data_IF_664170673245
#
_entry.id   IF_664170673245
#
_cell.length_a   1.000
_cell.length_b   1.000
_cell.length_c   1.000
_cell.angle_alpha   90.00
_cell.angle_beta   90.00
_cell.angle_gamma   90.00
#
_symmetry.space_group_name_H-M   'P 1'
#
loop_
_entity.id
_entity.type
_entity.pdbx_description
1 polymer ?
#
# COMPACT_ATOMS: atom_id res chain seq x y z
N UNK A 1 -0.30 13.56 -8.97
CA UNK A 1 0.96 14.26 -9.32
C UNK A 1 0.80 14.92 -11.01
N UNK A 2 0.87 15.76 -11.63
CA UNK A 2 1.02 16.29 -12.97
C UNK A 2 2.00 16.19 -13.50
N UNK A 3 2.92 15.77 -14.63
CA UNK A 3 3.79 16.10 -15.32
C UNK A 3 3.53 16.91 -16.33
N UNK A 4 3.87 18.02 -16.66
CA UNK A 4 4.18 18.58 -17.60
C UNK A 4 5.37 18.91 -18.26
N UNK A 5 5.28 18.57 -19.62
CA UNK A 5 6.93 18.91 -20.24
C UNK A 5 6.46 20.44 -21.00
N UNK A 6 7.56 21.32 -19.75
CA UNK A 6 7.52 22.71 -20.10
C UNK A 6 8.54 22.65 -21.54
N UNK A 7 8.43 22.75 -22.29
CA UNK A 7 9.91 22.89 -23.29
C UNK A 7 8.50 23.61 -24.12
N UNK A 8 9.26 24.81 -25.17
CA UNK A 8 8.89 26.05 -26.14
C UNK A 8 8.76 25.06 -27.47
N UNK A 9 7.59 25.04 -28.07
CA UNK A 9 7.10 24.38 -28.93
C UNK A 9 7.49 24.90 -30.17
N UNK A 10 8.50 24.37 -31.19
CA UNK A 10 9.12 24.92 -32.45
C UNK A 10 7.80 24.75 -33.17
N UNK A 11 7.30 25.93 -33.86
CA UNK A 11 6.22 25.91 -34.95
C UNK A 11 6.49 25.26 -36.27
N UNK A 12 7.80 25.11 -35.91
CA UNK A 12 8.02 24.46 -37.96
C UNK A 12 7.69 22.51 -37.63
N UNK A 13 6.89 22.06 -36.67
CA UNK A 13 6.03 20.63 -36.86
C UNK A 13 4.39 20.54 -36.86
N UNK A 14 4.00 21.91 -36.81
CA UNK A 14 2.68 21.87 -37.37
C UNK A 14 2.00 22.01 -38.64
N UNK A 15 3.04 22.29 -39.90
CA UNK A 15 2.71 22.09 -41.13
C UNK A 15 3.18 20.74 -42.10
N UNK A 16 2.49 20.07 -42.38
CA UNK A 16 2.36 18.72 -42.52
C UNK A 16 3.22 19.53 -44.18
N UNK A 17 4.26 18.30 -44.78
CA UNK A 17 4.85 18.01 -46.63
C UNK A 17 5.69 16.83 -46.36
N UNK A 18 5.91 16.61 -47.38
CA UNK A 18 6.08 15.24 -47.55
C UNK A 18 7.71 15.04 -47.44
N UNK A 19 8.14 13.82 -47.22
CA UNK A 19 9.47 13.21 -47.90
C UNK A 19 10.78 13.91 -48.15
N UNK A 20 11.49 14.01 -47.38
CA UNK A 20 13.34 14.10 -47.42
C UNK A 20 13.74 13.35 -46.55
N UNK A 21 14.77 11.95 -46.82
CA UNK A 21 15.77 11.47 -45.56
C UNK A 21 17.09 12.05 -45.46
N UNK A 22 17.25 12.36 -43.96
CA UNK A 22 18.32 12.23 -42.96
C UNK A 22 18.30 13.66 -41.76
N UNK A 23 18.83 13.84 -41.24
CA UNK A 23 19.99 12.95 -40.82
C UNK A 23 20.34 12.63 -39.04
N UNK A 24 21.04 12.47 -38.14
CA UNK A 24 20.75 11.97 -36.69
C UNK A 24 21.24 13.14 -36.11
N UNK A 25 20.45 14.19 -35.20
CA UNK A 25 20.84 14.93 -34.63
C UNK A 25 20.33 15.22 -33.16
N UNK A 26 20.71 15.38 -32.05
CA UNK A 26 21.30 14.99 -30.69
C UNK A 26 20.02 15.44 -30.04
N UNK A 27 19.60 14.62 -28.75
CA UNK A 27 18.28 15.01 -27.78
C UNK A 27 18.74 15.73 -26.93
N UNK A 28 18.61 16.93 -27.29
CA UNK A 28 18.18 17.98 -25.87
C UNK A 28 17.48 17.59 -24.71
N UNK A 29 17.99 17.04 -24.10
CA UNK A 29 16.62 17.12 -22.70
C UNK A 29 15.90 17.94 -22.45
N UNK A 30 14.36 17.53 -22.76
CA UNK A 30 13.68 18.61 -21.98
C UNK A 30 13.28 17.92 -20.80
N UNK A 31 13.19 19.09 -19.78
CA UNK A 31 13.26 19.07 -17.95
C UNK A 31 11.82 19.26 -17.60
N UNK A 32 11.56 17.94 -17.15
CA UNK A 32 9.94 17.51 -17.25
C UNK A 32 9.89 18.21 -15.62
N UNK A 33 9.22 18.93 -15.68
CA UNK A 33 8.59 19.52 -14.03
C UNK A 33 7.74 19.06 -12.93
N UNK A 34 7.85 18.15 -12.53
CA UNK A 34 6.44 17.24 -11.66
C UNK A 34 6.05 18.07 -10.71
N UNK A 35 4.49 18.45 -10.57
CA UNK A 35 3.92 19.11 -9.50
C UNK A 35 2.44 18.50 -8.95
N UNK A 36 1.80 19.28 -7.89
CA UNK A 36 0.51 19.26 -7.74
C UNK A 36 -0.23 20.07 -8.33
N UNK A 37 -0.95 19.63 -9.04
CA UNK A 37 -2.26 20.81 -9.81
C UNK A 37 -2.37 21.75 -9.26
N UNK A 38 -3.39 21.47 -8.11
CA UNK A 38 -4.07 22.76 -7.01
C UNK A 38 -3.12 23.58 -6.92
N UNK A 39 -1.54 23.24 -6.62
CA UNK A 39 -0.70 24.20 -5.91
C UNK A 39 -0.46 25.20 -6.70
N UNK A 40 -0.17 24.31 -8.11
CA UNK A 40 0.37 25.35 -9.33
C UNK A 40 -1.18 26.35 -9.73
N UNK A 41 -2.26 25.91 -10.19
CA UNK A 41 -3.29 26.52 -10.85
C UNK A 41 -3.75 28.02 -9.70
N UNK A 42 -3.67 28.44 -8.77
CA UNK A 42 -3.54 28.72 -7.96
C UNK A 42 -2.39 30.11 -7.33
N UNK A 43 -1.49 29.94 -7.96
CA UNK A 43 -0.01 30.32 -7.56
C UNK A 43 0.32 30.48 -5.64
N UNK A 44 -0.19 29.05 -5.17
CA UNK A 44 0.53 28.74 -3.99
C UNK A 44 1.83 28.81 -3.48
N UNK A 45 2.07 29.65 -3.21
CA UNK A 45 3.82 29.54 -2.65
C UNK A 45 3.84 28.78 -1.49
N UNK A 46 5.21 28.34 -1.60
CA UNK A 46 5.65 27.41 -0.44
C UNK A 46 6.67 28.36 0.54
N UNK A 47 5.93 28.53 2.24
CA UNK A 47 6.36 29.21 3.17
C UNK A 47 6.94 27.99 4.11
N UNK A 48 8.20 28.14 4.44
CA UNK A 48 8.98 27.54 5.33
C UNK A 48 8.82 28.63 7.20
N UNK A 49 8.54 27.23 7.79
CA UNK A 49 8.07 28.15 9.20
C UNK A 49 8.73 26.89 10.15
N UNK A 50 9.48 27.82 11.11
CA UNK A 50 9.78 26.89 12.44
C UNK A 50 8.66 26.44 12.91
N UNK A 51 8.94 25.27 13.88
CA UNK A 51 7.76 23.83 14.85
C UNK A 51 7.05 25.02 15.63
N UNK A 52 7.98 25.72 16.23
CA UNK A 52 7.63 26.90 17.60
C UNK A 52 6.46 27.49 16.72
N UNK A 53 7.11 28.50 15.56
CA UNK A 53 5.97 29.57 14.69
C UNK A 53 4.76 28.62 14.41
N UNK A 54 4.74 27.26 13.86
CA UNK A 54 3.76 26.85 13.04
C UNK A 54 2.62 26.81 14.34
N UNK A 55 3.05 26.27 15.57
CA UNK A 55 2.06 25.85 17.19
C UNK A 55 1.41 27.44 17.00
N UNK A 56 2.19 28.17 16.90
CA UNK A 56 2.17 29.24 17.48
C UNK A 56 0.62 30.27 16.32
N UNK A 57 1.26 29.68 15.06
CA UNK A 57 -0.02 30.03 14.21
C UNK A 57 -0.86 29.53 14.46
N UNK A 58 -0.72 27.84 14.22
CA UNK A 58 -2.64 27.47 14.16
C UNK A 58 -2.95 28.07 15.34
N UNK A 59 -2.31 28.15 16.81
CA UNK A 59 -3.30 28.72 18.19
C UNK A 59 -3.90 30.04 17.91
N UNK A 60 -3.25 30.79 17.53
CA UNK A 60 -3.40 32.04 17.16
C UNK A 60 -4.78 32.41 15.95
N UNK A 61 -4.78 31.68 14.95
CA UNK A 61 -5.39 31.58 13.86
C UNK A 61 -6.96 30.59 14.73
N UNK A 62 -6.64 29.62 15.19
CA UNK A 62 -7.65 28.98 15.98
C UNK A 62 -8.77 30.00 17.26
N UNK A 63 -7.71 30.82 17.55
CA UNK A 63 -8.42 32.00 18.80
C UNK A 63 -8.87 33.01 17.88
N UNK A 64 -8.51 33.41 17.22
CA UNK A 64 -9.41 34.16 16.01
C UNK A 64 -10.53 33.97 15.15
N UNK A 65 -10.52 32.27 14.81
CA UNK A 65 -11.82 32.03 14.52
C UNK A 65 -12.62 31.78 15.83
N UNK A 66 -12.44 31.39 16.59
CA UNK A 66 -13.50 31.49 18.35
C UNK A 66 -13.92 32.83 18.50
N UNK A 67 -12.87 33.94 18.30
CA UNK A 67 -13.41 35.11 18.71
C UNK A 67 -14.33 35.51 17.62
N UNK A 68 -14.14 35.16 16.11
CA UNK A 68 -15.41 35.58 15.10
C UNK A 68 -16.78 34.57 15.22
N UNK A 69 -16.37 33.35 15.78
CA UNK A 69 -17.74 32.77 15.91
C UNK A 69 -18.64 32.95 17.46
N UNK A 70 -17.64 33.48 18.25
CA UNK A 70 -18.46 33.57 19.49
C UNK A 70 -19.44 34.50 19.24
N UNK A 71 -18.28 35.83 18.33
CA UNK A 71 -19.42 37.05 18.40
C UNK A 71 -20.45 36.84 17.63
N UNK A 72 -20.66 35.88 16.18
CA UNK A 72 -21.91 35.42 15.52
C UNK A 72 -22.86 34.67 16.22
N UNK A 73 -22.40 33.79 17.24
CA UNK A 73 -23.51 32.80 18.16
C UNK A 73 -23.79 33.74 19.30
N UNK A 74 -23.70 34.38 19.75
CA UNK A 74 -24.55 35.64 20.91
C UNK A 74 -25.39 35.70 20.21
N UNK A 75 -25.71 36.19 18.94
CA UNK A 75 -26.88 36.73 18.51
C UNK A 75 -28.12 35.33 17.83
N UNK A 76 -27.60 34.34 18.00
CA UNK A 76 -28.30 33.11 17.63
C UNK A 76 -28.35 31.89 18.72
N UNK A 77 -29.50 31.80 19.98
CA UNK A 77 -29.72 31.57 20.66
C UNK A 77 -29.91 29.73 20.33
N UNK A 78 -29.45 28.70 20.17
CA UNK A 78 -29.40 27.21 20.02
C UNK A 78 -28.61 26.31 21.26
N UNK A 79 -29.66 25.67 21.77
CA UNK A 79 -28.84 24.77 22.64
C UNK A 79 -28.54 23.17 22.13
N UNK A 80 -27.28 23.29 22.57
CA UNK A 80 -26.64 22.17 21.67
C UNK A 80 -27.08 21.01 22.94
N UNK A 81 -28.07 20.35 22.96
CA UNK A 81 -27.94 18.98 23.65
C UNK A 81 -27.00 17.89 22.50
N UNK A 82 -26.15 17.21 23.86
CA UNK A 82 -25.86 16.29 23.20
C UNK A 82 -26.34 14.99 22.66
N UNK A 83 -25.27 13.91 22.27
CA UNK A 83 -25.65 12.51 21.36
C UNK A 83 -26.41 12.72 19.80
N UNK A 84 -24.56 12.35 19.68
CA UNK A 84 -24.57 10.96 18.13
C UNK A 84 -23.27 10.70 18.30
N UNK A 85 -22.81 9.22 18.80
CA UNK A 85 -21.32 8.66 19.06
C UNK A 85 -21.22 7.97 17.93
N UNK A 86 -19.87 8.31 17.57
CA UNK A 86 -19.20 7.10 16.98
C UNK A 86 -19.30 6.94 15.03
N UNK A 87 -18.35 7.23 14.52
CA UNK A 87 -17.45 6.59 13.24
C UNK A 87 -17.08 8.24 12.63
N UNK A 88 -15.61 7.80 12.63
CA UNK A 88 -14.85 8.65 12.43
C UNK A 88 -14.71 8.96 10.38
N UNK A 89 -15.99 9.93 10.39
CA UNK A 89 -16.02 10.64 8.85
C UNK A 89 -16.34 11.84 9.19
N UNK A 90 -15.68 12.84 8.73
CA UNK A 90 -15.68 14.26 9.04
C UNK A 90 -16.33 14.30 7.79
N UNK A 91 -18.14 14.29 7.80
CA UNK A 91 -18.88 15.03 7.41
C UNK A 91 -18.81 16.68 7.39
N UNK A 92 -17.93 17.01 6.51
CA UNK A 92 -18.48 18.38 5.84
C UNK A 92 -19.48 18.83 5.53
N UNK A 93 -20.62 19.31 6.74
CA UNK A 93 -20.98 20.48 6.34
C UNK A 93 -20.83 21.62 6.28
N UNK A 94 -20.93 21.83 4.47
CA UNK A 94 -20.60 22.93 4.17
C UNK A 94 -21.75 23.60 4.08
N UNK A 95 -21.77 24.49 5.19
CA UNK A 95 -22.91 25.90 5.05
C UNK A 95 -22.06 26.34 4.02
N UNK A 96 -22.89 26.43 2.65
CA UNK A 96 -22.59 27.30 1.59
C UNK A 96 -23.34 28.43 1.94
N UNK A 97 -22.54 29.50 2.27
CA UNK A 97 -23.14 30.67 2.72
C UNK A 97 -23.90 30.87 1.64
N UNK A 98 -25.34 31.47 1.59
CA UNK A 98 -25.67 32.24 0.51
C UNK A 98 -25.00 33.50 0.35
N UNK A 99 -24.35 33.02 -0.99
CA UNK A 99 -23.43 34.12 -1.81
C UNK A 99 -24.50 34.75 -2.01
N UNK A 100 -24.10 36.72 -1.42
CA UNK A 100 -25.46 37.83 -1.48
C UNK A 100 -24.55 38.24 -2.82
N UNK A 101 -25.60 38.26 -3.48
CA UNK A 101 -25.48 38.55 -5.31
C UNK A 101 -25.70 40.02 -5.31
N UNK A 102 -25.06 41.12 -4.25
CA UNK A 102 -25.27 42.03 -4.68
C UNK A 102 -24.30 43.33 -5.38
N UNK A 103 -23.69 42.43 -5.89
CA UNK A 103 -22.88 42.97 -6.97
C UNK A 103 -22.82 42.54 -8.75
N UNK A 104 -23.47 41.48 -8.54
CA UNK A 104 -23.91 41.22 -10.12
C UNK A 104 -24.63 41.22 -10.48
N UNK A 105 -24.65 41.28 -12.40
CA UNK A 105 -25.53 42.17 -13.04
C UNK A 105 -26.96 40.96 -13.44
N UNK A 106 -27.98 41.56 -13.52
CA UNK A 106 -29.00 40.10 -13.56
C UNK A 106 -28.68 38.81 -14.19
N UNK A 107 -28.15 39.41 -15.30
CA UNK A 107 -27.68 38.19 -16.53
C UNK A 107 -26.74 37.32 -16.12
N UNK A 108 -25.67 38.13 -14.90
CA UNK A 108 -24.32 36.96 -14.75
C UNK A 108 -25.17 36.30 -13.53
N UNK A 109 -26.65 36.86 -12.59
CA UNK A 109 -26.84 36.17 -11.64
C UNK A 109 -27.86 34.75 -12.30
N UNK A 110 -28.29 34.79 -13.36
CA UNK A 110 -28.76 34.07 -14.81
C UNK A 110 -28.09 32.73 -14.83
N UNK A 111 -27.10 33.31 -15.04
CA UNK A 111 -25.88 32.39 -16.28
C UNK A 111 -25.26 31.51 -14.61
N UNK A 112 -24.94 32.06 -13.46
CA UNK A 112 -24.41 31.64 -12.50
C UNK A 112 -25.59 30.29 -11.56
N UNK A 113 -27.07 30.90 -12.14
CA UNK A 113 -27.66 29.60 -11.69
C UNK A 113 -27.49 28.65 -12.56
N UNK A 114 -27.78 29.04 -13.89
CA UNK A 114 -27.52 27.50 -14.83
C UNK A 114 -26.37 26.98 -14.59
N UNK A 115 -25.27 27.42 -14.53
CA UNK A 115 -23.54 26.79 -14.29
C UNK A 115 -23.70 25.96 -12.79
N UNK A 116 -24.83 26.42 -11.90
CA UNK A 116 -25.17 25.44 -10.76
C UNK A 116 -26.05 24.77 -10.96
N UNK A 117 -26.83 24.53 -11.85
CA UNK A 117 -27.93 23.67 -11.95
C UNK A 117 -27.15 22.77 -12.57
N UNK A 118 -26.61 22.95 -13.58
CA UNK A 118 -25.18 21.84 -14.42
C UNK A 118 -24.76 21.19 -13.72
N UNK A 119 -24.16 21.88 -12.71
CA UNK A 119 -22.95 21.20 -11.90
C UNK A 119 -23.38 20.05 -11.29
N UNK A 120 -24.66 20.79 -10.30
CA UNK A 120 -25.40 19.88 -9.61
C UNK A 120 -25.88 18.39 -10.20
N UNK A 121 -26.31 18.58 -11.47
CA UNK A 121 -26.75 17.20 -12.44
C UNK A 121 -25.86 16.26 -12.99
N UNK A 122 -24.85 16.97 -13.05
CA UNK A 122 -22.77 16.43 -13.40
C UNK A 122 -22.58 15.73 -12.44
N UNK A 123 -22.77 15.85 -10.98
CA UNK A 123 -22.30 15.58 -9.80
C UNK A 123 -23.11 14.28 -8.92
N UNK A 124 -24.66 14.42 -9.77
CA UNK A 124 -25.14 13.39 -9.13
C UNK A 124 -25.00 12.40 -10.04
N UNK A 125 -24.66 12.37 -11.54
CA UNK A 125 -24.27 11.74 -12.65
C UNK A 125 -22.82 10.70 -12.19
N UNK A 126 -22.24 11.18 -11.08
CA UNK A 126 -20.99 11.10 -10.65
C UNK A 126 -21.23 9.87 -9.66
N UNK A 127 -22.26 9.78 -8.89
CA UNK A 127 -22.87 8.64 -8.34
C UNK A 127 -23.00 7.76 -8.89
N UNK A 128 -21.68 7.22 -8.41
CA UNK A 128 -21.72 5.23 -9.06
C UNK A 128 -22.67 4.53 -8.33
N UNK A 129 -23.91 3.91 -9.31
CA UNK A 129 -24.40 3.29 -8.68
C UNK A 129 -23.81 1.93 -7.83
N UNK A 130 -24.30 0.86 -6.65
CA UNK A 130 -23.47 0.51 -6.41
C UNK A 130 -23.06 -1.17 -7.25
N UNK A 131 -23.72 -1.06 -8.21
CA UNK A 131 -23.07 -1.95 -9.51
C UNK A 131 -21.47 -1.31 -9.79
N UNK A 132 -20.70 -2.61 -9.52
CA UNK A 132 -19.31 -2.62 -9.39
C UNK A 132 -19.33 -2.79 -11.50
N UNK A 133 -18.50 -2.80 -11.83
CA UNK A 133 -18.08 -3.23 -13.06
C UNK A 133 -17.17 -4.88 -13.03
N UNK A 134 -18.26 -5.82 -13.05
CA UNK A 134 -17.91 -7.23 -12.50
C UNK A 134 -17.08 -7.51 -13.81
N UNK A 135 -15.76 -8.07 -13.30
CA UNK A 135 -14.96 -9.22 -14.08
C UNK A 135 -15.56 -10.16 -14.12
N UNK A 136 -15.85 -11.26 -15.47
CA UNK A 136 -16.34 -12.57 -15.52
C UNK A 136 -15.64 -13.19 -14.67
N UNK A 137 -16.66 -14.16 -13.93
CA UNK A 137 -15.78 -14.98 -12.92
C UNK A 137 -14.86 -15.74 -13.45
N UNK A 138 -13.11 -16.27 -12.72
CA UNK A 138 -12.59 -16.49 -13.49
C UNK A 138 -12.50 -17.97 -13.19
N UNK A 139 -12.39 -18.31 -14.36
CA UNK A 139 -12.22 -20.17 -14.25
C UNK A 139 -11.76 -20.99 -13.06
N UNK A 140 -11.98 -21.27 -12.14
CA UNK A 140 -11.01 -22.03 -10.87
C UNK A 140 -10.52 -23.23 -11.26
N UNK A 141 -9.64 -23.83 -10.61
CA UNK A 141 -9.46 -25.37 -10.84
C UNK A 141 -10.80 -26.07 -10.34
N UNK A 142 -10.27 -27.26 -10.84
CA UNK A 142 -11.70 -28.05 -10.30
C UNK A 142 -11.56 -28.27 -8.65
N UNK A 143 -10.24 -28.50 -8.60
CA UNK A 143 -10.32 -28.86 -6.59
C UNK A 143 -10.20 -27.55 -6.01
N UNK A 144 -10.24 -26.39 -6.64
CA UNK A 144 -10.38 -25.19 -5.94
C UNK A 144 -12.36 -25.09 -6.09
N UNK A 145 -13.10 -25.22 -6.99
CA UNK A 145 -14.08 -25.73 -6.91
C UNK A 145 -14.75 -26.54 -6.21
N UNK A 146 -14.44 -27.78 -5.96
CA UNK A 146 -14.35 -28.17 -4.72
C UNK A 146 -14.32 -27.92 -3.52
N UNK A 147 -13.47 -27.28 -3.39
CA UNK A 147 -13.30 -26.76 -1.96
C UNK A 147 -14.08 -25.64 -1.86
N UNK A 148 -14.37 -25.19 -2.65
CA UNK A 148 -15.31 -23.97 -2.39
C UNK A 148 -17.18 -24.28 -2.16
N UNK A 149 -17.23 -25.59 -3.20
CA UNK A 149 -18.60 -25.87 -2.82
C UNK A 149 -18.61 -26.73 -1.24
N UNK A 150 -17.04 -27.21 -0.90
CA UNK A 150 -17.33 -28.20 0.24
C UNK A 150 -17.11 -27.29 1.76
N UNK A 151 -16.72 -25.61 1.40
CA UNK A 151 -17.02 -24.99 2.37
C UNK A 151 -18.48 -23.74 2.35
N UNK A 152 -18.75 -24.48 1.26
CA UNK A 152 -20.11 -23.59 1.29
C UNK A 152 -21.04 -23.47 2.40
N UNK A 153 -21.14 -24.86 3.04
CA UNK A 153 -22.06 -25.00 4.34
C UNK A 153 -20.84 -24.31 5.40
N UNK A 154 -20.91 -23.47 6.24
CA UNK A 154 -19.84 -23.18 7.37
C UNK A 154 -20.08 -23.82 8.21
N UNK A 155 -19.53 -25.31 8.42
CA UNK A 155 -19.22 -25.83 9.59
C UNK A 155 -17.99 -25.68 9.96
N UNK A 156 -17.43 -26.02 11.86
CA UNK A 156 -16.47 -26.09 12.06
C UNK A 156 -15.20 -26.98 11.66
N UNK A 157 -15.81 -28.42 11.52
CA UNK A 157 -14.89 -29.10 10.93
C UNK A 157 -14.60 -28.93 9.98
N UNK A 158 -15.40 -28.47 8.89
CA UNK A 158 -14.56 -28.40 7.33
C UNK A 158 -13.75 -27.12 7.42
N UNK A 159 -13.72 -25.92 8.50
CA UNK A 159 -12.74 -25.18 8.68
C UNK A 159 -11.46 -25.93 8.54
N UNK A 160 -11.63 -26.54 10.13
CA UNK A 160 -10.10 -27.71 10.51
C UNK A 160 -9.82 -28.46 9.31
N UNK A 161 -10.68 -28.83 8.82
CA UNK A 161 -9.85 -29.63 7.51
C UNK A 161 -9.55 -29.05 7.01
N UNK A 162 -9.88 -28.13 6.12
CA UNK A 162 -9.54 -27.24 4.71
C UNK A 162 -8.16 -26.39 5.72
N UNK A 163 -7.82 -26.11 6.74
CA UNK A 163 -7.03 -25.87 7.61
C UNK A 163 -5.94 -26.67 7.32
N UNK A 164 -6.30 -27.58 7.83
CA UNK A 164 -4.99 -29.23 8.02
C UNK A 164 -4.67 -29.04 6.50
N UNK A 165 -5.49 -28.95 5.95
CA UNK A 165 -5.02 -29.35 4.43
C UNK A 165 -4.07 -28.40 3.54
N UNK A 166 -4.19 -27.26 3.68
CA UNK A 166 -3.60 -25.79 3.29
C UNK A 166 -1.67 -26.06 3.74
N UNK A 167 -1.93 -26.18 5.46
CA UNK A 167 -0.74 -26.47 6.28
C UNK A 167 -0.02 -27.49 5.38
N UNK A 168 -0.81 -28.40 5.30
CA UNK A 168 0.13 -30.30 4.67
C UNK A 168 0.52 -29.50 3.37
N UNK A 169 -0.25 -28.83 2.28
CA UNK A 169 0.53 -28.36 1.12
C UNK A 169 1.45 -27.14 1.28
N UNK A 170 1.34 -26.70 2.76
CA UNK A 170 2.38 -25.73 2.89
C UNK A 170 3.52 -26.12 2.93
N UNK A 171 3.61 -27.37 3.87
CA UNK A 171 5.01 -27.87 4.15
C UNK A 171 5.55 -28.72 3.33
N UNK A 172 4.69 -29.36 2.57
CA UNK A 172 5.25 -30.27 1.30
C UNK A 172 5.81 -29.63 0.23
N UNK A 173 5.76 -28.29 -0.24
CA UNK A 173 5.50 -27.16 -1.30
C UNK A 173 6.98 -26.37 -0.56
N UNK A 174 7.07 -25.92 0.30
CA UNK A 174 8.20 -25.30 0.82
C UNK A 174 8.87 -25.79 1.87
N UNK A 175 9.01 -27.35 2.36
CA UNK A 175 9.60 -27.75 3.30
C UNK A 175 10.57 -29.20 2.54
N UNK A 176 9.36 -29.89 1.60
CA UNK A 176 9.82 -31.19 1.60
C UNK A 176 10.45 -31.10 -0.07
N UNK A 177 9.96 -30.31 -1.32
CA UNK A 177 10.18 -30.38 -2.39
C UNK A 177 11.71 -29.43 -2.20
N UNK A 178 12.36 -28.47 -1.37
CA UNK A 178 13.57 -27.55 -1.18
C UNK A 178 14.41 -28.92 -0.37
N UNK A 179 14.16 -29.47 0.30
CA UNK A 179 14.94 -30.28 0.75
C UNK A 179 15.32 -31.60 -0.05
N UNK A 180 14.52 -32.26 -0.90
CA UNK A 180 14.81 -32.79 -1.52
C UNK A 180 15.46 -32.46 -2.70
N UNK A 181 15.15 -31.21 -3.24
CA UNK A 181 16.59 -30.67 -4.17
C UNK A 181 17.74 -30.20 -3.41
N UNK A 182 17.57 -30.22 -2.20
CA UNK A 182 18.62 -29.91 -1.96
C UNK A 182 19.65 -30.59 -1.63
N UNK A 183 19.21 -31.79 -1.11
CA UNK A 183 19.79 -32.96 -0.88
C UNK A 183 20.25 -33.73 -1.95
N UNK A 184 19.52 -33.86 -3.22
CA UNK A 184 20.06 -34.22 -4.52
C UNK A 184 21.39 -33.19 -4.67
N UNK A 185 21.59 -31.84 -4.76
CA UNK A 185 22.20 -30.89 -4.98
C UNK A 185 23.75 -31.42 -4.18
N UNK A 186 23.39 -31.57 -2.85
CA UNK A 186 24.09 -31.84 -1.88
C UNK A 186 25.46 -33.28 -2.32
N UNK A 187 24.23 -34.15 -2.48
CA UNK A 187 24.79 -35.86 -2.95
C UNK A 187 25.10 -35.87 -4.18
N UNK A 188 25.13 -35.33 -5.03
CA UNK A 188 25.15 -35.57 -6.69
C UNK A 188 26.78 -34.29 -7.19
N UNK A 189 26.57 -33.11 -6.86
CA UNK A 189 27.33 -31.99 -7.22
C UNK A 189 28.26 -31.10 -5.99
N UNK A 190 27.89 -31.55 -4.56
CA UNK A 190 29.02 -31.06 -3.84
C UNK A 190 29.88 -32.32 -3.30
N UNK A 191 29.30 -33.23 -2.96
CA UNK A 191 30.09 -34.64 -2.77
C UNK A 191 31.25 -35.01 -3.32
N UNK A 192 30.52 -34.41 -4.58
CA UNK A 192 31.56 -35.26 -5.79
C UNK A 192 33.47 -33.96 -6.20
N UNK A 193 33.04 -33.00 -5.26
CA UNK A 193 34.52 -32.04 -5.38
C UNK A 193 34.96 -32.09 -3.78
N UNK A 194 36.59 -32.41 -4.22
CA UNK A 194 37.30 -32.59 -2.94
C UNK A 194 37.55 -31.63 -1.77
N UNK A 195 36.96 -32.28 -1.02
CA UNK A 195 36.59 -30.72 0.45
C UNK A 195 35.61 -30.38 0.30
N UNK A 196 34.72 -30.12 -0.51
CA UNK A 196 33.37 -29.43 -0.71
C UNK A 196 32.45 -29.36 1.03
N UNK A 197 32.69 -30.49 1.34
CA UNK A 197 32.05 -30.82 2.99
C UNK A 197 33.03 -31.26 3.68
N UNK A 198 33.52 -30.60 4.45
CA UNK A 198 34.28 -31.01 5.43
C UNK A 198 33.45 -31.05 7.31
N UNK A 199 33.50 -32.56 7.48
CA UNK A 199 32.79 -32.28 8.52
C UNK A 199 33.73 -32.91 9.79
N UNK A 200 34.03 -32.20 10.73
CA UNK A 200 34.40 -32.35 12.10
C UNK A 200 34.25 -33.77 12.23
N UNK A 201 35.30 -34.84 12.89
CA UNK A 201 35.26 -36.10 13.25
C UNK A 201 34.28 -35.80 14.48
N UNK A 202 33.16 -37.42 14.49
CA UNK A 202 32.42 -37.23 16.37
C UNK A 202 33.41 -37.12 17.21
N UNK A 203 32.72 -36.72 18.53
CA UNK A 203 33.14 -36.87 19.62
C UNK A 203 33.33 -38.39 19.82
N UNK A 204 34.36 -38.87 20.78
CA UNK A 204 34.57 -39.98 21.21
C UNK A 204 34.53 -40.12 22.62
N UNK A 205 34.45 -41.13 23.47
CA UNK A 205 34.21 -40.87 24.60
C UNK A 205 34.95 -42.77 25.04
N UNK A 206 35.57 -42.66 26.39
CA UNK A 206 35.85 -43.83 26.84
C UNK A 206 34.94 -45.22 26.97
N UNK A 207 34.97 -46.14 26.35
CA UNK A 207 34.04 -47.19 26.72
C UNK A 207 33.33 -47.32 25.08
N UNK A 208 33.93 -46.46 24.04
CA UNK A 208 32.70 -46.69 23.13
C UNK A 208 33.42 -47.64 22.10
N UNK A 209 32.69 -47.97 21.28
CA UNK A 209 33.12 -48.82 20.26
C UNK A 209 33.18 -48.11 18.96
N UNK A 210 34.06 -48.07 18.06
CA UNK A 210 34.37 -47.78 16.76
C UNK A 210 33.81 -48.48 15.46
N UNK A 211 32.74 -47.44 14.84
CA UNK A 211 31.61 -48.65 14.07
C UNK A 211 32.78 -48.96 12.61
N UNK A 212 33.54 -48.47 12.38
CA UNK A 212 34.39 -48.87 11.45
C UNK A 212 35.79 -49.85 11.66
N UNK A 213 36.16 -49.39 12.96
CA UNK A 213 37.36 -50.57 13.16
C UNK A 213 37.06 -51.52 13.93
N UNK A 214 36.28 -51.67 15.12
CA UNK A 214 35.33 -52.39 15.99
C UNK A 214 36.39 -52.48 17.26
N UNK A 215 37.15 -51.38 16.84
CA UNK A 215 38.13 -51.05 18.53
C UNK A 215 36.82 -50.44 19.58
N UNK A 216 37.57 -51.06 20.47
CA UNK A 216 36.76 -50.80 22.13
C UNK A 216 38.09 -49.84 22.76
N UNK A 217 37.39 -48.60 22.92
CA UNK A 217 38.25 -47.53 23.59
C UNK A 217 38.47 -47.92 24.90
N UNK A 218 39.18 -47.73 25.95
CA UNK A 218 39.97 -48.23 27.04
C UNK A 218 38.93 -47.29 28.13
N UNK A 219 38.21 -47.92 28.97
CA UNK A 219 37.86 -46.95 30.30
C UNK A 219 38.53 -46.57 30.68
N UNK A 220 38.26 -44.94 31.24
CA UNK A 220 38.81 -44.24 32.29
C UNK A 220 39.30 -44.90 33.61
N UNK A 221 40.31 -44.34 34.25
CA UNK A 221 41.19 -44.93 35.42
C UNK A 221 40.09 -44.55 36.31
N UNK A 222 39.80 -45.59 37.39
CA UNK A 222 38.94 -44.79 38.68
C UNK A 222 39.58 -44.26 39.41
N UNK A 223 38.74 -43.51 39.63
CA UNK A 223 38.85 -41.93 40.10
C UNK A 223 38.70 -42.18 42.24
N UNK A 224 39.12 -42.30 42.89
CA UNK A 224 38.92 -42.02 44.28
C UNK A 224 38.24 -41.46 44.33
N UNK A 225 37.13 -41.92 44.93
CA UNK A 225 36.32 -41.25 45.80
C UNK A 225 35.86 -40.25 46.51
N UNK A 226 35.87 -39.52 46.69
CA UNK A 226 36.13 -38.33 47.24
C UNK A 226 34.85 -37.65 48.25
N UNK A 227 33.76 -38.58 48.02
CA UNK A 227 32.24 -38.00 48.52
C UNK A 227 31.95 -38.95 50.19
N UNK A 228 32.82 -38.35 51.39
CA UNK A 228 32.47 -38.81 52.46
C UNK A 228 30.86 -38.37 52.88
#
# INVERSE_FOLDING_TARGET
MVSRREGNIDDSLIGGNASTEGPDGESSESTAVTGVDIVRNHHFQETSFTKEAYKKNIRDYMKSIKGVLGRSICGAGARVTDKTLIRERAVSFNLGTSVDMSGYTPDEKLRLQQLRELRRRWLKDQELSPREPVLPPQRLWPLEEFWNKFLQNRTPWRNMVYKAYGHSIFAFTHVLIPAWIIHYYLKYHVNTKPYAIVETKPRIFPGDTILETGEIIPPMKEFPDQHH
#
